data_IF_382831454748
#
_entry.id   IF_382831454748
#
_cell.length_a   1.000
_cell.length_b   1.000
_cell.length_c   1.000
_cell.angle_alpha   90.00
_cell.angle_beta   90.00
_cell.angle_gamma   90.00
#
_symmetry.space_group_name_H-M   'P 1'
#
loop_
_entity.id
_entity.type
_entity.pdbx_description
1 polymer ?
#
# COMPACT_ATOMS: atom_id res chain seq x y z
N UNK A 1 24.72 53.91 -36.82
CA UNK A 1 24.86 53.87 -35.36
C UNK A 1 23.19 53.26 -34.50
N UNK A 2 23.67 51.74 -34.89
CA UNK A 2 22.79 50.62 -34.72
C UNK A 2 22.95 50.26 -33.61
N UNK A 3 22.23 50.10 -32.30
CA UNK A 3 22.48 49.19 -31.18
C UNK A 3 21.76 48.38 -31.09
N UNK A 4 22.06 47.45 -30.86
CA UNK A 4 21.18 46.08 -30.60
C UNK A 4 21.49 45.68 -29.20
N UNK A 5 19.68 45.49 -28.84
CA UNK A 5 19.41 44.89 -27.42
C UNK A 5 19.30 43.40 -27.72
N UNK A 6 20.34 43.21 -26.86
CA UNK A 6 20.08 41.24 -26.97
C UNK A 6 19.38 40.90 -26.16
N UNK A 7 18.59 40.65 -25.75
CA UNK A 7 17.52 40.26 -24.56
C UNK A 7 17.79 38.67 -24.42
N UNK A 8 18.69 38.21 -23.17
CA UNK A 8 18.21 37.34 -22.49
C UNK A 8 16.93 36.87 -22.25
N UNK A 9 16.54 35.92 -22.61
CA UNK A 9 15.05 35.24 -22.19
C UNK A 9 15.59 33.89 -21.01
N UNK A 10 15.87 34.21 -19.88
CA UNK A 10 16.21 33.13 -19.10
C UNK A 10 15.01 32.28 -18.68
N UNK A 11 14.56 31.15 -19.48
CA UNK A 11 13.79 30.40 -19.04
C UNK A 11 14.16 29.34 -18.01
N UNK A 12 13.17 29.79 -17.08
CA UNK A 12 13.06 29.28 -15.67
C UNK A 12 12.51 28.13 -15.97
N UNK A 13 13.22 27.10 -15.90
CA UNK A 13 12.89 25.53 -15.73
C UNK A 13 12.14 25.55 -13.78
N UNK A 14 10.83 25.40 -14.04
CA UNK A 14 10.60 24.96 -12.72
C UNK A 14 10.50 23.99 -12.65
N UNK A 15 11.24 22.62 -11.96
CA UNK A 15 11.70 21.38 -11.84
C UNK A 15 10.42 21.32 -10.78
N UNK A 16 9.34 21.07 -11.26
CA UNK A 16 8.12 20.34 -9.91
C UNK A 16 8.76 18.96 -9.51
N UNK A 17 9.75 19.20 -8.54
CA UNK A 17 10.47 17.78 -7.56
C UNK A 17 9.07 17.19 -7.30
N UNK A 18 8.86 16.21 -7.94
CA UNK A 18 7.51 15.06 -7.07
C UNK A 18 8.25 14.77 -5.82
N UNK A 19 8.06 15.74 -4.76
CA UNK A 19 8.74 15.59 -3.35
C UNK A 19 7.57 14.25 -2.48
N UNK A 20 8.28 13.32 -1.91
CA UNK A 20 7.30 12.34 -1.13
C UNK A 20 6.99 13.32 0.10
N UNK A 21 5.79 13.28 0.59
CA UNK A 21 5.21 14.06 1.54
C UNK A 21 6.08 14.15 2.50
N UNK A 22 6.68 14.96 4.06
CA UNK A 22 7.05 15.36 4.87
C UNK A 22 6.26 13.94 6.30
N UNK A 23 6.68 13.07 7.10
CA UNK A 23 5.91 13.20 8.36
C UNK A 23 5.94 13.87 9.16
N UNK A 24 4.79 14.40 9.25
CA UNK A 24 4.39 15.31 10.79
C UNK A 24 4.59 14.36 12.20
N UNK A 25 4.46 14.67 12.76
CA UNK A 25 4.47 14.63 14.09
C UNK A 25 3.58 13.64 15.01
N UNK A 26 3.47 12.65 15.23
CA UNK A 26 2.32 11.63 15.57
C UNK A 26 1.25 12.95 16.34
N UNK A 27 0.10 12.53 15.70
CA UNK A 27 -1.01 13.57 16.02
C UNK A 27 -1.36 13.11 17.74
N UNK A 28 -2.31 13.66 18.47
CA UNK A 28 -2.84 13.21 19.30
C UNK A 28 -2.12 13.03 20.59
N UNK A 29 -3.28 12.71 21.57
CA UNK A 29 -2.27 12.43 23.20
C UNK A 29 -1.58 11.48 23.25
N UNK A 30 -0.76 11.06 24.17
CA UNK A 30 -0.16 9.74 24.52
C UNK A 30 -0.98 9.16 25.20
N UNK A 31 -0.57 7.35 25.14
CA UNK A 31 -1.95 6.44 25.18
C UNK A 31 -1.03 5.58 25.42
N UNK A 32 -1.32 4.67 26.63
CA UNK A 32 -1.10 3.72 27.31
C UNK A 32 -1.76 2.42 26.61
N UNK A 33 -2.30 2.62 25.45
CA UNK A 33 -2.85 1.55 24.70
C UNK A 33 -1.77 0.37 23.96
N UNK A 34 -2.62 -0.38 23.89
CA UNK A 34 -1.62 -1.71 23.39
C UNK A 34 -2.13 -0.97 21.95
N UNK A 35 -1.09 -1.51 20.52
CA UNK A 35 -1.05 -1.35 19.48
C UNK A 35 -2.52 -2.83 19.12
N UNK A 36 -3.44 -2.26 18.23
CA UNK A 36 -3.98 -3.34 18.26
C UNK A 36 -3.43 -4.55 17.18
N UNK A 37 -3.93 -6.01 17.23
CA UNK A 37 -3.41 -7.01 16.62
C UNK A 37 -4.55 -7.04 15.61
N UNK A 38 -4.05 -6.09 14.11
CA UNK A 38 -4.88 -6.30 13.28
C UNK A 38 -4.52 -7.98 12.08
N UNK A 39 -5.05 -8.86 12.56
CA UNK A 39 -4.69 -9.90 12.05
C UNK A 39 -5.67 -10.68 10.84
N UNK A 40 -5.67 -11.10 9.94
CA UNK A 40 -6.46 -11.91 9.03
C UNK A 40 -7.54 -12.64 9.94
N UNK A 41 -9.00 -13.05 9.76
CA UNK A 41 -9.67 -13.09 10.20
C UNK A 41 -9.53 -14.97 10.41
N UNK A 42 -9.25 -16.00 10.92
CA UNK A 42 -9.27 -17.56 10.67
C UNK A 42 -10.16 -18.18 9.76
N UNK A 43 -10.23 -17.89 8.69
CA UNK A 43 -10.80 -18.18 7.85
C UNK A 43 -10.57 -18.17 6.28
N UNK A 44 -10.65 -18.96 5.50
CA UNK A 44 -10.50 -18.62 4.00
C UNK A 44 -11.16 -17.49 3.32
N UNK A 45 -10.46 -16.89 2.72
CA UNK A 45 -11.55 -15.70 1.80
C UNK A 45 -11.00 -15.48 0.44
N UNK A 46 -12.16 -15.57 -0.19
CA UNK A 46 -11.97 -15.17 -1.62
C UNK A 46 -12.57 -13.56 -1.73
N UNK A 47 -11.64 -13.14 -2.41
CA UNK A 47 -11.75 -11.52 -2.29
C UNK A 47 -11.67 -11.04 -4.32
N UNK A 48 -12.78 -10.96 -4.73
CA UNK A 48 -12.89 -9.99 -5.86
C UNK A 48 -13.02 -8.85 -5.63
N UNK A 49 -12.22 -7.99 -6.72
CA UNK A 49 -11.86 -6.50 -6.72
C UNK A 49 -11.89 -6.22 -8.26
N UNK A 50 -11.94 -4.77 -8.43
CA UNK A 50 -11.27 -4.05 -9.22
C UNK A 50 -10.31 -3.46 -8.86
N UNK A 51 -9.54 -3.19 -9.98
CA UNK A 51 -8.03 -2.65 -10.22
C UNK A 51 -7.66 -1.46 -11.13
N UNK A 52 -7.38 -0.23 -10.51
CA UNK A 52 -6.55 0.58 -11.72
C UNK A 52 -5.17 1.05 -11.01
N UNK A 53 -3.95 0.52 -12.02
CA UNK A 53 -2.87 1.87 -11.54
C UNK A 53 -2.58 2.24 -12.76
N UNK A 54 -1.97 3.76 -12.19
CA UNK A 54 -1.20 4.73 -12.59
C UNK A 54 -0.35 5.07 -12.52
N UNK A 55 0.36 5.45 -13.53
CA UNK A 55 1.81 6.47 -13.12
C UNK A 55 1.64 7.34 -14.38
N UNK A 56 2.93 8.40 -14.67
CA UNK A 56 2.68 9.54 -15.75
C UNK A 56 2.59 8.98 -17.04
N UNK A 57 2.82 7.93 -17.37
CA UNK A 57 2.76 7.36 -19.04
C UNK A 57 2.47 6.47 -19.26
N UNK A 58 1.17 6.01 -17.81
CA UNK A 58 0.75 4.55 -18.30
C UNK A 58 -0.50 4.50 -17.35
N UNK A 59 -1.64 3.95 -18.09
CA UNK A 59 -2.94 3.78 -16.96
C UNK A 59 -3.39 2.63 -17.58
N UNK A 60 -3.54 1.72 -16.56
CA UNK A 60 -3.85 0.01 -16.82
C UNK A 60 -5.39 -0.04 -15.47
N UNK A 61 -5.77 -1.05 -16.11
CA UNK A 61 -7.20 -1.36 -15.23
C UNK A 61 -7.42 -2.97 -15.12
N UNK A 62 -8.27 -3.35 -14.65
CA UNK A 62 -8.64 -4.99 -14.48
C UNK A 62 -9.02 -5.55 -13.50
N UNK A 63 -9.70 -6.96 -13.77
CA UNK A 63 -10.37 -7.26 -12.53
C UNK A 63 -8.87 -8.23 -11.84
N UNK A 64 -9.59 -8.57 -10.35
CA UNK A 64 -8.11 -9.21 -9.66
C UNK A 64 -9.46 -10.68 -8.84
N UNK A 65 -8.42 -11.38 -8.08
CA UNK A 65 -9.28 -12.31 -7.03
C UNK A 65 -7.41 -12.49 -6.36
N UNK A 66 -8.03 -12.28 -5.15
CA UNK A 66 -6.96 -12.65 -3.94
C UNK A 66 -8.05 -13.64 -3.33
N UNK A 67 -6.67 -15.08 -3.26
CA UNK A 67 -7.07 -16.03 -2.15
C UNK A 67 -6.38 -15.55 -0.90
N UNK A 68 -6.81 -15.53 0.35
CA UNK A 68 -6.21 -14.91 1.58
C UNK A 68 -6.39 -16.00 2.77
N UNK A 69 -5.57 -16.73 3.28
CA UNK A 69 -6.12 -17.76 3.34
C UNK A 69 -4.94 -17.55 5.02
N UNK A 70 -5.30 -17.38 6.37
CA UNK A 70 -4.89 -17.13 7.79
C UNK A 70 -3.83 -18.37 7.87
N UNK A 71 -2.82 -18.01 8.89
CA UNK A 71 -2.04 -17.22 9.23
C UNK A 71 -1.43 -15.89 8.18
N UNK A 72 -0.64 -16.29 7.18
CA UNK A 72 0.06 -15.40 6.58
C UNK A 72 -0.02 -15.79 5.03
N UNK A 73 -0.79 -16.38 4.20
CA UNK A 73 -0.78 -16.35 3.01
C UNK A 73 -1.96 -16.04 1.62
N UNK A 74 -1.23 -15.38 1.18
CA UNK A 74 -2.28 -14.49 -0.22
C UNK A 74 -2.04 -15.11 -1.65
N UNK A 75 -2.67 -14.99 -2.60
CA UNK A 75 -2.36 -15.27 -3.84
C UNK A 75 -3.08 -14.29 -4.52
N UNK A 76 -2.73 -13.63 -5.29
CA UNK A 76 -3.45 -12.25 -6.24
C UNK A 76 -3.47 -12.91 -7.41
N UNK A 77 -4.63 -13.26 -8.35
CA UNK A 77 -4.79 -13.06 -9.41
C UNK A 77 -5.04 -11.88 -10.45
N UNK A 78 -4.42 -11.18 -11.32
CA UNK A 78 -4.73 -10.17 -11.77
C UNK A 78 -5.06 -10.41 -13.14
N UNK A 79 -6.12 -9.97 -13.83
CA UNK A 79 -6.84 -9.86 -15.75
C UNK A 79 -6.49 -8.35 -15.75
N UNK A 80 -6.44 -8.75 -16.78
CA UNK A 80 -6.63 -7.54 -18.12
C UNK A 80 -7.71 -8.09 -19.10
N UNK A 81 -8.62 -7.62 -19.55
CA UNK A 81 -9.79 -7.66 -20.76
C UNK A 81 -9.89 -8.89 -20.43
N UNK A 82 -10.17 -9.69 -19.35
CA UNK A 82 -10.47 -11.27 -18.96
C UNK A 82 -9.39 -11.96 -19.39
N UNK A 83 -7.94 -11.85 -19.62
CA UNK A 83 -7.13 -12.42 -19.50
C UNK A 83 -6.32 -12.48 -18.41
N UNK A 84 -5.82 -13.92 -18.12
CA UNK A 84 -5.09 -13.29 -17.05
C UNK A 84 -3.31 -12.82 -17.01
N UNK A 85 -3.12 -11.64 -16.44
CA UNK A 85 -1.87 -11.15 -16.59
C UNK A 85 -1.06 -11.39 -16.02
N UNK A 86 -1.19 -12.14 -14.84
CA UNK A 86 -0.20 -13.04 -13.83
C UNK A 86 -0.57 -12.76 -12.49
N UNK A 87 0.16 -13.54 -11.55
CA UNK A 87 -0.02 -13.97 -9.98
C UNK A 87 0.93 -13.19 -9.05
N UNK A 88 0.69 -13.03 -8.12
CA UNK A 88 1.36 -12.81 -7.22
C UNK A 88 1.16 -13.71 -5.69
N UNK A 89 2.09 -14.47 -5.40
CA UNK A 89 2.04 -15.23 -4.07
C UNK A 89 2.78 -14.61 -2.74
N UNK A 90 1.63 -14.51 -1.81
CA UNK A 90 2.56 -13.52 -0.32
C UNK A 90 2.23 -14.70 0.20
N UNK A 91 3.77 -15.03 0.92
CA UNK A 91 4.21 -15.76 2.24
C UNK A 91 4.42 -14.95 3.13
N UNK A 92 4.42 -14.93 4.55
CA UNK A 92 4.99 -14.18 5.20
C UNK A 92 5.68 -12.65 4.50
N UNK A 93 6.79 -12.37 4.79
CA UNK A 93 7.44 -11.48 4.38
C UNK A 93 7.86 -11.43 2.82
N UNK A 94 7.53 -12.43 2.14
CA UNK A 94 7.65 -12.93 0.46
C UNK A 94 6.83 -12.95 -0.69
N UNK A 95 7.20 -12.20 -1.63
CA UNK A 95 6.44 -11.72 -2.41
C UNK A 95 7.41 -13.27 -3.83
N UNK A 96 6.24 -13.45 -4.11
CA UNK A 96 6.42 -14.28 -5.64
C UNK A 96 6.32 -14.57 -6.73
N UNK A 97 7.07 -13.64 -7.88
CA UNK A 97 6.02 -13.40 -9.24
C UNK A 97 6.52 -14.72 -9.89
N UNK A 98 5.69 -15.26 -11.10
CA UNK A 98 6.23 -15.64 -12.21
C UNK A 98 7.60 -14.93 -12.90
N UNK A 99 8.32 -15.70 -13.62
CA UNK A 99 9.27 -14.54 -14.57
C UNK A 99 8.47 -14.39 -15.88
N UNK A 100 9.11 -13.02 -16.02
CA UNK A 100 8.19 -12.12 -17.13
C UNK A 100 7.02 -11.07 -16.75
N UNK A 101 6.66 -11.51 -15.51
CA UNK A 101 5.52 -10.42 -14.85
C UNK A 101 6.01 -9.09 -14.43
N UNK A 102 6.88 -8.22 -15.47
CA UNK A 102 7.92 -7.09 -14.69
C UNK A 102 6.55 -6.27 -14.32
N UNK A 103 5.12 -5.82 -15.10
CA UNK A 103 4.17 -5.42 -15.03
C UNK A 103 3.81 -5.17 -13.47
N UNK A 104 3.26 -6.41 -13.08
CA UNK A 104 2.75 -6.57 -11.59
C UNK A 104 3.70 -6.20 -10.45
N UNK A 105 5.05 -6.83 -10.71
CA UNK A 105 6.25 -6.06 -10.09
C UNK A 105 6.54 -4.96 -9.99
N UNK A 106 6.34 -4.22 -11.02
CA UNK A 106 6.50 -2.50 -11.00
C UNK A 106 5.28 -1.72 -10.34
N UNK A 107 3.73 -2.32 -10.40
CA UNK A 107 2.87 -2.11 -9.50
C UNK A 107 2.51 -2.36 -7.82
N UNK A 108 2.93 -3.63 -7.80
CA UNK A 108 3.11 -4.00 -6.29
C UNK A 108 3.40 -3.74 -5.21
N UNK A 109 2.68 -3.30 -3.96
CA UNK A 109 3.23 -2.57 -2.95
C UNK A 109 3.91 -3.71 -2.13
N UNK A 110 5.02 -3.29 -1.92
CA UNK A 110 5.69 -4.14 -0.80
C UNK A 110 5.32 -5.37 0.35
N UNK A 111 5.48 -6.24 0.68
CA UNK A 111 4.99 -6.78 1.57
C UNK A 111 3.89 -6.26 2.92
N UNK A 112 4.47 -5.58 3.78
CA UNK A 112 4.08 -4.98 4.70
C UNK A 112 2.63 -3.97 4.29
N UNK A 113 2.85 -3.46 3.10
CA UNK A 113 1.86 -2.63 2.45
C UNK A 113 0.80 -3.37 1.88
N UNK A 114 0.64 -4.52 1.46
CA UNK A 114 0.50 -5.74 0.83
C UNK A 114 -0.88 -5.40 1.48
N UNK A 115 0.03 -7.00 2.99
CA UNK A 115 -0.62 -6.72 3.95
C UNK A 115 -1.66 -5.67 4.67
N UNK A 116 -1.17 -4.59 4.42
CA UNK A 116 -2.09 -3.38 5.05
C UNK A 116 -3.29 -3.85 4.12
N UNK A 117 -2.92 -3.64 3.03
CA UNK A 117 -4.37 -3.98 1.85
C UNK A 117 -5.53 -4.92 1.89
N UNK A 118 -4.84 -6.08 2.80
CA UNK A 118 -5.65 -7.24 2.93
C UNK A 118 -6.38 -6.61 4.24
N UNK A 119 -5.95 -6.01 5.06
CA UNK A 119 -6.34 -5.66 6.27
C UNK A 119 -5.15 -6.18 7.87
N UNK A 120 -4.28 -6.64 7.51
CA UNK A 120 -3.75 -6.90 8.34
C UNK A 120 -2.03 -5.92 8.69
N UNK A 121 -1.92 -6.00 10.00
CA UNK A 121 -0.86 -5.04 10.18
C UNK A 121 0.60 -6.03 10.15
N UNK A 122 1.29 -5.66 9.30
CA UNK A 122 2.79 -7.11 9.35
C UNK A 122 3.52 -6.04 9.19
N UNK A 123 4.88 -5.77 10.02
CA UNK A 123 5.77 -4.98 10.00
C UNK A 123 6.88 -5.61 10.21
N UNK A 124 8.26 -5.35 10.28
CA UNK A 124 9.24 -5.62 11.10
C UNK A 124 9.12 -5.46 12.19
N UNK A 125 9.68 -6.04 13.46
CA UNK A 125 9.35 -6.02 15.12
C UNK A 125 10.40 -5.12 15.33
N UNK A 126 10.12 -4.23 15.90
CA UNK A 126 10.74 -2.68 16.81
C UNK A 126 10.63 -2.67 17.82
N UNK A 127 11.95 -2.40 18.65
CA UNK A 127 11.62 -1.87 20.47
C UNK A 127 10.76 -0.44 20.69
N UNK A 128 10.97 0.39 19.76
CA UNK A 128 10.05 1.67 19.88
C UNK A 128 9.17 1.67 19.40
N UNK A 129 8.16 2.41 20.03
CA UNK A 129 6.78 1.96 19.69
C UNK A 129 6.05 2.76 20.44
N UNK A 130 5.82 4.23 19.82
CA UNK A 130 4.85 5.67 19.88
C UNK A 130 3.60 5.45 20.00
N UNK A 131 2.78 5.65 20.90
CA UNK A 131 1.10 5.07 21.02
C UNK A 131 0.34 6.74 21.34
N UNK A 132 -0.43 7.07 20.16
CA UNK A 132 -1.01 8.26 20.74
C UNK A 132 -2.25 7.83 20.07
N UNK A 133 -4.12 8.84 20.98
CA UNK A 133 -5.38 8.91 20.76
C UNK A 133 -5.49 9.96 19.78
N UNK A 134 -6.11 10.46 18.96
CA UNK A 134 -6.91 11.54 18.74
C UNK A 134 -8.19 11.33 18.73
N UNK A 135 -9.15 11.47 18.98
CA UNK A 135 -10.58 10.99 19.69
C UNK A 135 -10.69 9.44 19.35
N UNK A 136 -11.20 9.02 17.90
CA UNK A 136 -11.45 7.43 18.32
C UNK A 136 -10.48 6.77 17.35
N UNK A 137 -9.19 7.83 16.96
CA UNK A 137 -8.03 7.07 16.18
C UNK A 137 -6.99 6.97 16.81
N UNK A 138 -7.06 5.53 16.85
CA UNK A 138 -4.98 4.99 17.08
C UNK A 138 -4.19 5.25 15.87
N UNK A 139 -2.91 5.79 16.51
CA UNK A 139 -1.35 6.07 15.59
C UNK A 139 -1.19 5.59 16.79
N UNK A 140 -0.07 5.04 15.76
CA UNK A 140 1.02 4.21 15.84
C UNK A 140 2.43 4.51 15.72
N UNK A 141 3.66 4.87 15.83
CA UNK A 141 4.88 5.09 15.20
C UNK A 141 5.58 3.68 15.43
N UNK A 142 6.35 2.86 14.92
CA UNK A 142 6.84 1.25 15.13
C UNK A 142 8.10 1.55 14.82
N UNK A 143 9.54 1.69 15.11
CA UNK A 143 10.59 1.42 14.83
C UNK A 143 10.97 3.22 13.99
N UNK A 144 12.06 3.62 13.82
CA UNK A 144 13.15 4.69 13.47
C UNK A 144 13.87 4.94 11.77
N UNK A 145 13.47 4.03 11.89
CA UNK A 145 14.96 4.30 10.60
C UNK A 145 14.95 2.83 9.63
N UNK A 146 14.11 2.55 8.60
CA UNK A 146 12.86 2.78 8.44
C UNK A 146 11.99 2.83 9.63
N UNK A 147 11.03 3.99 9.75
CA UNK A 147 9.77 3.28 10.81
C UNK A 147 8.73 3.10 9.66
N UNK A 148 7.54 2.82 10.47
CA UNK A 148 6.26 2.41 10.33
C UNK A 148 5.25 3.54 10.99
N UNK A 149 4.35 3.95 10.05
CA UNK A 149 2.67 4.71 10.73
C UNK A 149 1.77 3.96 10.21
N UNK A 150 1.51 3.21 11.63
CA UNK A 150 -0.25 2.64 11.84
C UNK A 150 -1.77 3.96 11.78
N UNK A 151 -2.47 3.98 11.38
CA UNK A 151 -3.61 4.55 12.00
C UNK A 151 -4.62 3.34 11.88
N UNK A 152 -5.67 3.25 13.20
CA UNK A 152 -6.66 2.45 13.67
C UNK A 152 -7.35 3.52 13.71
N UNK A 153 -8.82 2.67 13.23
CA UNK A 153 -10.36 3.02 13.53
C UNK A 153 -11.09 1.95 14.52
N UNK A 154 -10.89 1.49 15.95
CA UNK A 154 -11.39 0.66 16.70
C UNK A 154 -9.77 -0.60 16.06
N UNK A 155 -9.76 -1.24 16.52
CA UNK A 155 -9.04 -2.50 16.30
C UNK A 155 -8.79 -2.64 14.16
N UNK A 156 -9.73 -1.88 13.53
CA UNK A 156 -9.20 -1.53 12.25
C UNK A 156 -8.78 -1.13 11.19
N UNK A 157 -7.23 -1.51 11.11
CA UNK A 157 -6.34 -0.78 10.23
C UNK A 157 -6.71 0.02 9.03
N UNK A 158 -6.73 1.21 9.05
CA UNK A 158 -7.10 2.41 7.95
C UNK A 158 -6.06 3.28 7.10
N UNK A 159 -4.73 3.16 7.96
CA UNK A 159 -3.45 3.29 7.25
C UNK A 159 -2.34 2.71 7.60
N UNK A 160 -1.34 2.29 6.69
CA UNK A 160 0.32 1.97 7.03
C UNK A 160 1.29 2.86 5.83
N UNK A 161 1.74 3.76 6.45
CA UNK A 161 2.52 4.48 5.96
C UNK A 161 4.39 3.79 6.17
N UNK A 162 4.83 3.92 5.03
CA UNK A 162 6.80 3.59 5.44
C UNK A 162 6.86 5.61 5.53
N UNK A 163 7.76 5.19 6.54
CA UNK A 163 8.17 6.54 6.84
C UNK A 163 10.15 6.06 7.34
N UNK A 164 10.96 7.13 5.96
CA UNK A 164 11.90 6.87 5.57
C UNK A 164 12.82 8.68 5.79
N UNK A 165 13.41 8.89 6.59
CA UNK A 165 14.29 9.83 6.30
C UNK A 165 13.44 10.93 6.94
N UNK A 166 12.46 11.03 7.51
CA UNK A 166 11.38 11.80 8.27
C UNK A 166 10.05 12.33 6.92
N UNK A 167 10.19 11.32 5.73
CA UNK A 167 9.07 11.01 4.65
C UNK A 167 8.44 10.21 4.57
N UNK A 168 7.24 10.33 3.56
CA UNK A 168 6.41 8.88 3.56
C UNK A 168 6.79 8.91 1.90
N UNK A 169 7.51 7.88 1.62
CA UNK A 169 7.81 7.24 0.39
C UNK A 169 6.56 6.12 -0.32
N UNK A 170 5.97 5.75 0.80
CA UNK A 170 4.79 5.09 0.26
C UNK A 170 3.59 4.84 1.62
N UNK A 171 2.50 4.89 0.85
CA UNK A 171 1.47 4.31 2.05
C UNK A 171 0.10 3.38 1.37
N UNK A 172 -0.45 2.68 2.29
CA UNK A 172 -2.07 2.05 1.89
C UNK A 172 -3.02 2.83 2.78
N UNK A 173 -3.95 3.07 2.30
CA UNK A 173 -5.41 3.74 2.97
C UNK A 173 -6.44 2.58 2.85
N UNK A 174 -6.86 1.85 3.35
CA UNK A 174 -8.19 1.29 3.89
C UNK A 174 -9.24 1.91 4.33
N UNK A 175 -9.75 3.08 3.47
CA UNK A 175 -11.21 4.00 4.07
C UNK A 175 -12.17 2.85 4.34
N UNK A 176 -12.83 3.32 5.44
CA UNK A 176 -14.69 2.04 5.78
C UNK A 176 -15.31 2.40 4.57
N UNK A 177 -15.18 3.66 3.57
CA UNK A 177 -16.23 3.27 2.62
C UNK A 177 -15.42 3.59 1.30
N UNK A 178 -15.23 3.08 -0.07
CA UNK A 178 -14.77 3.46 -1.25
C UNK A 178 -13.37 2.28 -1.26
N UNK A 179 -12.52 2.74 -2.55
CA UNK A 179 -11.31 2.13 -2.78
C UNK A 179 -10.23 2.11 -1.89
N UNK A 180 -9.68 1.20 -1.69
CA UNK A 180 -8.30 0.73 -1.00
C UNK A 180 -7.06 1.39 -1.68
N UNK A 181 -6.41 2.51 -1.13
CA UNK A 181 -5.76 3.05 -2.28
C UNK A 181 -3.94 2.90 -1.75
N UNK A 182 -2.96 2.68 -2.70
CA UNK A 182 -1.60 2.23 -2.55
C UNK A 182 -1.31 3.52 -3.35
N UNK A 183 -0.41 4.36 -2.83
CA UNK A 183 0.14 5.75 -3.57
C UNK A 183 1.78 5.68 -3.13
N UNK A 184 2.24 6.05 -4.17
CA UNK A 184 4.33 6.25 -4.27
C UNK A 184 4.60 7.39 -4.83
N UNK A 185 4.14 8.73 -3.49
CA UNK A 185 4.08 9.82 -4.53
C UNK A 185 5.14 10.54 -5.12
N UNK A 186 6.80 9.81 -5.02
CA UNK A 186 7.92 10.93 -5.66
C UNK A 186 7.57 9.83 -7.24
N UNK A 187 7.36 8.68 -7.83
CA UNK A 187 6.80 7.82 -8.27
C UNK A 187 5.81 8.08 -9.34
N UNK A 188 4.69 9.38 -8.92
CA UNK A 188 3.09 9.43 -8.78
C UNK A 188 2.30 7.85 -9.64
N UNK A 189 3.05 7.25 -8.42
CA UNK A 189 1.98 5.62 -8.92
C UNK A 189 1.43 5.75 -7.75
N UNK A 190 0.09 5.02 -8.19
CA UNK A 190 -1.20 4.71 -7.51
C UNK A 190 -1.88 3.53 -8.06
N UNK A 191 -1.93 2.57 -6.93
CA UNK A 191 -2.99 1.53 -7.72
C UNK A 191 -4.54 1.52 -6.78
N UNK A 192 -5.48 1.62 -7.10
CA UNK A 192 -6.71 1.55 -6.36
C UNK A 192 -6.99 -0.11 -6.42
N UNK A 193 -7.72 -0.21 -5.51
CA UNK A 193 -8.39 -1.62 -5.12
C UNK A 193 -9.66 -1.82 -5.12
N UNK A 194 -10.87 -1.75 -5.67
CA UNK A 194 -12.22 -2.11 -5.65
C UNK A 194 -12.70 -2.82 -5.59
N UNK A 195 -12.99 -3.42 -3.94
CA UNK A 195 -13.36 -4.82 -3.70
C UNK A 195 -14.91 -4.42 -4.13
N UNK A 196 -15.31 -6.07 -4.66
CA UNK A 196 -16.60 -6.39 -5.41
C UNK A 196 -17.49 -6.94 -4.66
N UNK A 197 -16.75 -8.32 -4.21
CA UNK A 197 -17.03 -9.32 -3.35
C UNK A 197 -16.61 -10.16 -2.55
N UNK A 198 -16.79 -10.14 -1.20
CA UNK A 198 -16.10 -11.15 -0.37
C UNK A 198 -16.47 -12.48 0.36
N UNK A 199 -16.49 -13.61 0.15
CA UNK A 199 -16.32 -14.94 0.03
C UNK A 199 -16.19 -15.72 1.05
N UNK A 200 -16.66 -16.70 2.27
CA UNK A 200 -15.59 -17.17 2.86
C UNK A 200 -15.82 -18.30 2.08
N UNK A 201 -14.55 -19.19 2.07
CA UNK A 201 -14.52 -20.52 1.69
C UNK A 201 -13.99 -21.72 2.73
N UNK A 202 -14.20 -22.91 1.88
CA UNK A 202 -13.96 -24.15 3.24
C UNK A 202 -12.43 -24.27 3.63
N UNK A 203 -11.94 -24.02 1.91
CA UNK A 203 -10.42 -24.09 1.82
C UNK A 203 -10.06 -23.77 0.58
N UNK A 204 -8.96 -23.62 0.39
CA UNK A 204 -8.28 -23.79 -1.04
C UNK A 204 -6.86 -24.63 -1.49
N UNK A 205 -7.16 -25.78 -2.75
CA UNK A 205 -6.33 -26.52 -3.27
C UNK A 205 -4.83 -26.27 -2.84
N UNK A 206 -3.91 -26.96 -2.49
CA UNK A 206 -2.86 -26.65 -2.20
C UNK A 206 -1.71 -26.24 -3.01
N UNK A 207 -2.33 -26.51 -4.46
CA UNK A 207 -1.35 -26.00 -5.79
C UNK A 207 -1.44 -24.71 -6.07
N UNK A 208 -2.51 -23.86 -5.79
CA UNK A 208 -2.53 -22.24 -5.64
C UNK A 208 -1.05 -21.85 -5.13
N UNK A 209 -0.81 -22.34 -4.03
CA UNK A 209 0.38 -21.56 -3.20
C UNK A 209 1.87 -21.84 -3.93
N UNK A 210 1.59 -22.40 -5.08
CA UNK A 210 3.15 -22.99 -5.76
C UNK A 210 3.05 -21.95 -7.25
#
# INVERSE_FOLDING_TARGET
MAMRLSGCLAAALLVVAACSPRARPLAGTPSPQRVPIAELPPVHRKIVFKWDYSQPDLRIRGDGVARVSAPDSARLDFFVDGQGTGHALLVGDDIRLQDGQQLIRDFLPPPPLLWAALGRLRVPAAVDTTVRVDSDTLRVDIGHQPGWRATFDGEQLRRLELIDGGRIPQWVARPAVGPIRYEQPRLRRTLLLTISRVDTVPGFDASIWR
#
